data_IF_775387841660
#
_entry.id   IF_775387841660
#
_cell.length_a   1.000
_cell.length_b   1.000
_cell.length_c   1.000
_cell.angle_alpha   90.00
_cell.angle_beta   90.00
_cell.angle_gamma   90.00
#
_symmetry.space_group_name_H-M   'P 1'
#
loop_
_entity.id
_entity.type
_entity.pdbx_description
1 polymer ?
#
# COMPACT_ATOMS: atom_id res chain seq x y z
N UNK A 1 25.60 -11.58 15.73
CA UNK A 1 23.70 -11.01 14.63
C UNK A 1 24.30 -10.24 14.05
N UNK A 2 24.93 -9.45 14.05
CA UNK A 2 25.22 -8.13 13.28
C UNK A 2 26.01 -7.65 12.26
N UNK A 3 26.59 -9.31 12.25
CA UNK A 3 27.90 -8.95 10.97
C UNK A 3 27.30 -9.52 9.58
N UNK A 4 25.82 -9.62 9.63
CA UNK A 4 24.83 -10.33 8.92
C UNK A 4 24.84 -8.99 7.97
N UNK A 5 24.34 -8.08 8.64
CA UNK A 5 23.32 -6.71 8.16
C UNK A 5 23.74 -6.25 7.12
N UNK A 6 25.23 -5.68 6.90
CA UNK A 6 25.37 -5.44 5.94
C UNK A 6 24.81 -6.56 4.41
N UNK A 7 25.28 -7.77 4.57
CA UNK A 7 24.88 -8.20 3.34
C UNK A 7 23.29 -8.51 3.04
N UNK A 8 22.58 -8.82 3.88
CA UNK A 8 21.19 -8.81 3.64
C UNK A 8 20.25 -7.51 3.49
N UNK A 9 21.42 -6.16 3.88
CA UNK A 9 20.56 -5.04 3.35
C UNK A 9 21.23 -5.09 1.51
N UNK A 10 22.42 -4.97 1.62
CA UNK A 10 23.30 -5.23 -0.20
C UNK A 10 21.88 -6.51 -0.90
N UNK A 11 21.63 -7.66 -0.66
CA UNK A 11 20.10 -8.66 -0.93
C UNK A 11 19.32 -7.71 -1.35
N UNK A 12 18.58 -7.38 -0.10
CA UNK A 12 17.54 -6.48 0.03
C UNK A 12 17.32 -5.40 -1.53
N UNK A 13 18.19 -4.61 -1.56
CA UNK A 13 18.58 -3.99 -2.25
C UNK A 13 18.57 -3.95 -3.60
N UNK A 14 19.15 -5.30 -4.17
CA UNK A 14 19.58 -6.05 -5.49
C UNK A 14 17.87 -6.68 -5.38
N UNK A 15 17.16 -6.86 -4.92
CA UNK A 15 15.96 -8.05 -4.84
C UNK A 15 14.88 -6.08 -5.19
N UNK A 16 14.80 -5.12 -4.24
CA UNK A 16 13.80 -4.13 -4.62
C UNK A 16 14.09 -3.34 -5.81
N UNK A 17 15.39 -3.61 -6.80
CA UNK A 17 15.70 -3.16 -8.01
C UNK A 17 15.21 -4.02 -9.06
N UNK A 18 14.75 -4.75 -8.87
CA UNK A 18 14.49 -5.76 -9.69
C UNK A 18 12.94 -6.18 -9.74
N UNK A 19 12.41 -6.18 -8.33
CA UNK A 19 11.20 -6.06 -8.50
C UNK A 19 10.14 -5.47 -8.09
N UNK A 20 10.70 -3.93 -7.34
CA UNK A 20 9.97 -2.94 -7.26
C UNK A 20 10.36 -2.08 -8.23
N UNK A 21 11.59 -1.93 -9.14
CA UNK A 21 11.56 -1.09 -10.34
C UNK A 21 10.56 -0.80 -11.41
N UNK A 22 10.05 0.69 -12.09
CA UNK A 22 9.03 0.63 -12.84
C UNK A 22 9.71 -0.43 -13.88
N UNK A 23 8.53 -0.78 -15.11
CA UNK A 23 8.88 -1.55 -15.76
C UNK A 23 9.41 -0.86 -16.65
N UNK A 24 10.42 -1.75 -18.00
CA UNK A 24 10.68 -0.89 -19.41
C UNK A 24 9.71 -0.71 -19.89
N UNK A 25 9.41 -0.03 -21.05
CA UNK A 25 8.61 0.54 -22.23
C UNK A 25 8.53 -0.70 -22.81
N UNK A 26 9.54 -1.34 -23.04
CA UNK A 26 9.31 -2.64 -23.60
C UNK A 26 8.07 -3.89 -23.49
N UNK A 27 8.44 -3.86 -21.78
CA UNK A 27 7.35 -4.72 -21.52
C UNK A 27 5.74 -4.03 -21.34
N UNK A 28 5.78 -2.72 -21.84
CA UNK A 28 4.16 -2.57 -21.92
C UNK A 28 3.17 -3.29 -22.79
N UNK A 29 3.52 -3.57 -24.36
CA UNK A 29 2.72 -4.49 -25.11
C UNK A 29 2.21 -6.06 -23.93
N UNK A 30 3.12 -6.31 -23.37
CA UNK A 30 3.03 -7.98 -22.85
C UNK A 30 2.33 -7.23 -21.52
N UNK A 31 2.28 -6.81 -21.11
CA UNK A 31 1.10 -5.86 -19.47
C UNK A 31 -0.23 -5.79 -19.75
N UNK A 32 -0.54 -4.80 -21.25
CA UNK A 32 -1.47 -4.74 -21.85
C UNK A 32 -2.35 -6.17 -22.27
N UNK A 33 -1.29 -7.08 -23.06
CA UNK A 33 -2.08 -8.51 -23.48
C UNK A 33 -2.49 -9.15 -22.30
N UNK A 34 -1.63 -9.16 -21.11
CA UNK A 34 -2.21 -10.18 -19.93
C UNK A 34 -3.78 -9.04 -19.24
N UNK A 35 -3.24 -7.98 -19.52
CA UNK A 35 -4.54 -7.10 -18.52
C UNK A 35 -6.32 -7.48 -19.93
N UNK A 36 -6.02 -7.80 -21.15
CA UNK A 36 -6.85 -8.15 -21.70
C UNK A 36 -7.64 -9.78 -21.42
N UNK A 37 -6.42 -10.31 -21.21
CA UNK A 37 -6.81 -11.39 -20.65
C UNK A 37 -7.51 -12.07 -19.63
N UNK A 38 -7.14 -11.32 -19.22
CA UNK A 38 -7.49 -10.85 -17.51
C UNK A 38 -9.53 -10.36 -17.26
N UNK A 39 -9.52 -9.56 -18.45
CA UNK A 39 -10.76 -9.14 -18.53
C UNK A 39 -11.44 -10.25 -19.41
N UNK A 40 -11.08 -10.80 -20.07
CA UNK A 40 -11.85 -11.84 -21.00
C UNK A 40 -11.96 -13.05 -19.68
N UNK A 41 -11.16 -13.27 -19.12
CA UNK A 41 -11.55 -14.25 -17.55
C UNK A 41 -12.81 -13.83 -17.17
N UNK A 42 -12.81 -12.23 -16.75
CA UNK A 42 -13.97 -12.05 -15.77
C UNK A 42 -15.22 -12.17 -17.01
N UNK A 43 -15.27 -11.37 -18.13
CA UNK A 43 -16.17 -11.59 -19.11
C UNK A 43 -17.24 -12.63 -19.38
N UNK A 44 -16.02 -13.76 -19.35
CA UNK A 44 -16.19 -15.25 -20.15
C UNK A 44 -16.86 -16.16 -18.27
N UNK A 45 -16.76 -15.32 -17.33
CA UNK A 45 -17.00 -15.98 -15.81
C UNK A 45 -16.35 -17.52 -15.46
N UNK A 46 -14.83 -17.35 -16.57
CA UNK A 46 -13.97 -18.35 -16.08
C UNK A 46 -13.21 -18.60 -14.84
N UNK A 47 -13.45 -17.39 -13.82
CA UNK A 47 -12.86 -17.44 -12.34
C UNK A 47 -13.63 -18.07 -11.68
N UNK A 48 -14.68 -19.23 -12.20
CA UNK A 48 -15.78 -19.49 -10.84
C UNK A 48 -14.71 -21.05 -10.84
N UNK A 49 -13.93 -21.58 -11.84
CA UNK A 49 -13.01 -22.78 -12.28
C UNK A 49 -12.25 -22.41 -11.34
N UNK A 50 -11.54 -21.81 -11.27
CA UNK A 50 -10.38 -21.55 -10.31
C UNK A 50 -9.96 -22.50 -8.43
N UNK A 51 -9.49 -23.13 -8.46
CA UNK A 51 -9.43 -23.75 -6.84
C UNK A 51 -9.20 -22.74 -5.67
N UNK A 52 -9.42 -23.15 -4.45
CA UNK A 52 -9.45 -21.93 -3.63
C UNK A 52 -8.20 -21.54 -3.41
N UNK A 53 -6.59 -22.31 -3.94
CA UNK A 53 -5.87 -21.87 -3.24
C UNK A 53 -5.33 -20.59 -4.35
N UNK A 54 -5.70 -20.96 -6.12
CA UNK A 54 -5.24 -20.11 -6.78
C UNK A 54 -5.97 -18.70 -6.26
N UNK A 55 -7.44 -18.86 -6.44
CA UNK A 55 -8.26 -17.59 -5.60
C UNK A 55 -7.73 -16.89 -4.77
N UNK A 56 -7.26 -17.60 -3.57
CA UNK A 56 -6.53 -16.60 -2.42
C UNK A 56 -5.45 -15.93 -3.05
N UNK A 57 -4.40 -16.61 -3.92
CA UNK A 57 -3.56 -15.94 -4.58
C UNK A 57 -3.66 -14.57 -5.04
N UNK A 58 -4.67 -15.00 -5.84
CA UNK A 58 -5.32 -13.67 -6.84
C UNK A 58 -5.80 -12.69 -6.15
N UNK A 59 -6.48 -13.01 -4.49
CA UNK A 59 -7.01 -11.88 -3.77
C UNK A 59 -6.25 -11.21 -3.02
N UNK A 60 -4.76 -12.03 -2.74
CA UNK A 60 -3.77 -11.17 -2.18
C UNK A 60 -2.97 -10.06 -2.92
N UNK A 61 -2.44 -10.60 -4.00
CA UNK A 61 -2.10 -9.71 -4.70
C UNK A 61 -3.07 -8.54 -5.58
N UNK A 62 -4.20 -8.91 -5.47
CA UNK A 62 -4.75 -7.72 -5.84
C UNK A 62 -5.24 -6.71 -4.62
N UNK A 63 -5.17 -6.88 -3.18
CA UNK A 63 -4.92 -6.64 -2.00
C UNK A 63 -3.94 -5.85 -1.87
N UNK A 64 -2.70 -6.19 -2.51
CA UNK A 64 -1.24 -5.74 -2.49
C UNK A 64 -1.48 -4.10 -3.41
N UNK A 65 -2.01 -4.37 -4.33
CA UNK A 65 -1.98 -3.26 -5.50
C UNK A 65 -2.84 -1.94 -5.11
N UNK A 66 -4.17 -2.81 -4.29
CA UNK A 66 -4.79 -1.45 -3.55
C UNK A 66 -3.76 -0.61 -2.50
N UNK A 67 -3.51 -1.17 -1.81
CA UNK A 67 -2.31 -1.20 -0.86
C UNK A 67 -1.46 0.49 -1.38
N UNK A 68 -0.69 -0.08 -2.15
CA UNK A 68 -0.23 0.51 -3.23
C UNK A 68 -0.44 1.94 -3.62
N UNK A 69 -1.46 2.10 -3.57
CA UNK A 69 -2.37 3.07 -3.97
C UNK A 69 -2.56 4.38 -2.64
N UNK A 70 -3.12 3.11 -1.25
CA UNK A 70 -2.58 4.05 -0.07
C UNK A 70 -1.37 4.94 0.38
N UNK A 71 -0.14 3.45 -0.13
CA UNK A 71 1.23 4.67 0.23
C UNK A 71 1.63 5.54 -0.96
N UNK A 72 0.90 5.30 -2.38
CA UNK A 72 0.85 7.10 -2.85
C UNK A 72 0.16 7.88 -2.29
N UNK A 73 -0.96 7.82 -1.76
CA UNK A 73 -1.71 9.02 -0.65
C UNK A 73 -0.93 9.62 -0.08
N UNK A 74 -0.25 8.58 0.97
CA UNK A 74 0.33 9.29 1.95
C UNK A 74 1.50 9.90 1.78
N UNK A 75 2.05 9.46 0.56
CA UNK A 75 3.46 9.65 -0.18
C UNK A 75 2.90 11.63 -0.70
N UNK A 76 1.68 11.75 -1.65
CA UNK A 76 1.18 13.05 -1.75
C UNK A 76 0.79 13.73 -0.72
N UNK A 77 0.28 13.12 0.35
CA UNK A 77 -0.01 14.40 1.64
C UNK A 77 1.04 14.74 2.12
N UNK A 78 2.55 13.58 2.08
CA UNK A 78 3.23 14.15 2.61
C UNK A 78 3.37 13.63 4.52
N UNK A 79 2.15 13.00 5.01
CA UNK A 79 1.75 12.53 6.28
C UNK A 79 1.15 11.24 6.37
N UNK A 80 1.98 10.40 7.44
CA UNK A 80 1.83 8.86 7.63
C UNK A 80 0.23 9.04 8.27
N UNK A 81 -0.06 9.92 9.01
CA UNK A 81 -1.80 10.06 9.81
C UNK A 81 -2.03 11.11 9.92
N UNK A 82 -3.73 11.36 9.72
CA UNK A 82 -4.23 12.39 9.99
C UNK A 82 -4.15 13.58 8.38
N UNK A 83 -4.57 14.71 8.36
CA UNK A 83 -4.36 16.06 7.64
C UNK A 83 -4.02 16.84 8.62
N UNK A 84 -2.85 17.73 8.18
CA UNK A 84 -2.86 18.78 8.94
C UNK A 84 -3.20 19.85 9.02
N UNK A 85 -4.13 19.76 10.28
CA UNK A 85 -5.50 20.38 9.92
C UNK A 85 -4.20 22.22 10.59
N UNK A 86 -4.50 23.42 9.43
CA UNK A 86 -4.25 24.60 9.51
C UNK A 86 -4.55 25.16 11.15
N UNK A 87 -4.09 25.88 11.95
CA UNK A 87 -4.28 26.22 12.94
C UNK A 87 -5.60 27.13 13.05
N UNK A 88 -5.77 28.12 11.77
CA UNK A 88 -6.98 28.90 11.44
C UNK A 88 -8.78 28.46 11.58
N UNK A 89 -8.31 26.44 11.66
CA UNK A 89 -9.54 26.24 11.42
C UNK A 89 -9.98 25.45 12.23
N UNK A 90 -9.11 25.43 13.39
CA UNK A 90 -9.41 24.69 14.72
C UNK A 90 -10.04 25.57 15.52
N UNK A 91 -11.34 25.50 16.10
CA UNK A 91 -12.04 26.25 17.22
C UNK A 91 -11.54 26.17 18.19
N UNK A 92 -11.48 27.27 19.20
CA UNK A 92 -10.78 27.32 20.51
C UNK A 92 -11.45 26.06 21.48
N UNK A 93 -12.57 25.59 20.97
CA UNK A 93 -13.36 24.52 22.01
C UNK A 93 -12.96 23.57 21.46
N UNK A 94 -12.50 22.88 20.23
CA UNK A 94 -12.00 21.82 19.62
C UNK A 94 -10.65 21.73 20.14
N UNK A 95 -9.95 22.62 20.41
CA UNK A 95 -8.03 22.49 20.78
C UNK A 95 -8.54 22.11 22.64
N UNK A 96 -9.33 22.77 23.34
CA UNK A 96 -9.53 22.53 24.91
C UNK A 96 -9.85 20.75 25.05
N UNK A 97 -10.98 20.37 23.89
CA UNK A 97 -11.19 19.02 23.50
C UNK A 97 -10.24 18.04 23.78
N UNK A 98 -9.71 18.45 22.51
CA UNK A 98 -8.21 17.95 21.66
C UNK A 98 -7.19 17.46 23.56
N UNK A 99 -6.63 18.38 23.98
CA UNK A 99 -6.32 18.77 25.29
C UNK A 99 -6.26 18.14 26.39
N UNK A 100 -7.88 17.94 26.62
CA UNK A 100 -8.57 17.55 27.71
C UNK A 100 -8.54 15.53 26.99
N UNK A 101 -8.56 15.39 26.38
CA UNK A 101 -8.13 13.98 25.37
C UNK A 101 -6.95 13.46 25.73
N UNK A 102 -5.97 14.25 25.29
CA UNK A 102 -4.89 13.92 25.62
C UNK A 102 -3.97 13.79 27.17
N UNK A 103 -5.05 14.16 28.02
CA UNK A 103 -4.66 14.10 29.60
C UNK A 103 -5.51 12.95 29.53
N UNK A 104 -5.97 12.71 29.29
CA UNK A 104 -7.13 11.10 29.73
C UNK A 104 -6.43 9.98 28.92
N UNK A 105 -5.92 10.20 28.20
CA UNK A 105 -5.57 8.70 26.85
C UNK A 105 -3.93 8.73 28.55
N UNK A 106 -3.24 9.96 29.24
CA UNK A 106 -1.89 9.57 29.81
C UNK A 106 -1.96 9.24 30.77
N UNK A 107 -3.49 9.00 31.53
CA UNK A 107 -3.98 8.28 32.61
C UNK A 107 -4.46 7.15 32.68
N UNK A 108 -5.12 6.42 31.72
CA UNK A 108 -5.69 5.53 31.02
C UNK A 108 -4.18 4.20 30.81
N UNK A 109 -3.11 4.34 31.21
CA UNK A 109 -2.18 3.47 31.03
C UNK A 109 -1.58 3.24 32.33
#
# INVERSE_FOLDING_TARGET
MFVQFPRRFALLKEVAKKEIAPPMPKEWPTVVSEFRHLVNVINTKAYRQYTVREAMVYSAVFMEVIFWFFVGEMIGRRYICGYLVPASYVSKNTRKLAAQMEAEDKHNF
#
